data_IF_758433915604
#
_entry.id   IF_758433915604
#
_cell.length_a   1.000
_cell.length_b   1.000
_cell.length_c   1.000
_cell.angle_alpha   90.00
_cell.angle_beta   90.00
_cell.angle_gamma   90.00
#
_symmetry.space_group_name_H-M   'P 1'
#
loop_
_entity.id
_entity.type
_entity.pdbx_description
1 polymer ?
#
# COMPACT_ATOMS: atom_id res chain seq x y z
N UNK A 1 -45.63 46.73 -26.31
CA UNK A 1 -44.59 46.95 -27.16
C UNK A 1 -44.39 45.48 -27.82
N UNK A 2 -44.91 45.58 -28.27
CA UNK A 2 -44.74 44.86 -30.34
C UNK A 2 -43.63 44.45 -30.63
N UNK A 3 -43.89 42.85 -30.82
CA UNK A 3 -44.12 42.53 -32.24
C UNK A 3 -43.29 42.27 -33.25
N UNK A 4 -42.79 40.96 -33.80
CA UNK A 4 -42.31 40.54 -35.10
C UNK A 4 -43.00 39.23 -34.91
N UNK A 5 -43.54 38.96 -35.58
CA UNK A 5 -44.20 37.73 -36.40
C UNK A 5 -43.14 37.26 -37.44
N UNK A 6 -43.07 36.04 -37.88
CA UNK A 6 -43.65 35.51 -39.18
C UNK A 6 -43.69 33.56 -38.62
N UNK A 7 -44.63 33.79 -38.68
CA UNK A 7 -45.63 32.36 -39.69
C UNK A 7 -44.87 30.72 -39.45
N UNK A 8 -45.95 29.76 -39.02
CA UNK A 8 -45.88 28.52 -39.08
C UNK A 8 -45.91 27.96 -40.80
N UNK A 9 -45.67 26.62 -40.13
CA UNK A 9 -46.01 25.91 -42.14
C UNK A 9 -45.83 24.49 -40.61
N UNK A 10 -46.94 23.81 -40.98
CA UNK A 10 -47.26 22.10 -41.06
C UNK A 10 -47.61 21.71 -41.63
N UNK A 11 -46.37 20.45 -41.79
CA UNK A 11 -46.75 18.99 -42.04
C UNK A 11 -46.69 18.18 -41.58
N UNK A 12 -47.64 17.21 -40.40
CA UNK A 12 -48.46 16.21 -40.68
C UNK A 12 -47.58 14.64 -40.49
N UNK A 13 -47.84 14.30 -39.42
CA UNK A 13 -48.05 12.80 -39.04
C UNK A 13 -47.36 11.26 -39.50
N UNK A 14 -46.42 11.10 -38.85
CA UNK A 14 -46.26 9.57 -38.09
C UNK A 14 -46.61 8.65 -39.15
N UNK A 15 -46.27 7.37 -38.25
CA UNK A 15 -45.50 6.28 -37.77
C UNK A 15 -44.87 5.08 -38.25
N UNK A 16 -43.69 4.33 -37.62
CA UNK A 16 -43.72 3.33 -37.55
C UNK A 16 -42.36 2.26 -38.22
N UNK A 17 -42.13 1.01 -37.65
CA UNK A 17 -40.73 0.70 -37.54
C UNK A 17 -40.18 -0.74 -38.84
N UNK A 18 -39.18 -0.84 -38.53
CA UNK A 18 -38.76 -2.24 -39.24
C UNK A 18 -37.18 -2.76 -38.47
N UNK A 19 -37.22 -3.95 -37.74
CA UNK A 19 -36.26 -4.38 -37.13
C UNK A 19 -36.04 -5.33 -38.20
N UNK A 20 -34.60 -5.82 -38.46
CA UNK A 20 -34.04 -6.75 -38.89
C UNK A 20 -32.66 -7.26 -38.50
N UNK A 21 -32.93 -8.37 -37.90
CA UNK A 21 -31.58 -9.32 -37.36
C UNK A 21 -30.97 -10.31 -38.51
N UNK A 22 -30.27 -10.55 -37.74
CA UNK A 22 -29.09 -11.73 -38.90
C UNK A 22 -27.82 -12.03 -37.86
N UNK A 23 -27.72 -13.27 -36.90
CA UNK A 23 -26.64 -14.12 -36.69
C UNK A 23 -25.44 -14.19 -37.46
N UNK A 24 -24.25 -14.16 -36.46
CA UNK A 24 -23.23 -14.85 -35.93
C UNK A 24 -22.36 -15.87 -37.36
N UNK A 25 -21.32 -16.24 -36.31
CA UNK A 25 -20.65 -17.31 -35.07
C UNK A 25 -18.81 -16.99 -34.92
N UNK A 26 -18.81 -17.43 -33.95
CA UNK A 26 -17.38 -17.88 -33.56
C UNK A 26 -16.44 -17.26 -32.70
N UNK A 27 -16.22 -17.40 -31.78
CA UNK A 27 -16.04 -19.14 -30.96
C UNK A 27 -15.67 -18.78 -29.29
N UNK A 28 -15.88 -19.58 -28.46
CA UNK A 28 -15.68 -19.97 -26.84
C UNK A 28 -14.03 -19.81 -26.71
N UNK A 29 -14.30 -19.34 -25.30
CA UNK A 29 -14.59 -20.69 -24.17
C UNK A 29 -14.42 -20.21 -22.69
N UNK A 30 -15.31 -20.40 -21.84
CA UNK A 30 -15.75 -20.08 -20.34
C UNK A 30 -15.05 -21.95 -20.26
N UNK A 31 -14.25 -22.10 -19.26
CA UNK A 31 -14.24 -23.55 -18.63
C UNK A 31 -14.11 -23.15 -17.04
N UNK A 32 -14.81 -23.41 -16.04
CA UNK A 32 -14.81 -23.71 -14.79
C UNK A 32 -14.59 -24.54 -14.38
N UNK A 33 -13.29 -25.28 -13.96
CA UNK A 33 -13.12 -26.58 -12.66
C UNK A 33 -12.27 -26.99 -11.70
N UNK A 34 -13.36 -26.64 -10.68
CA UNK A 34 -13.30 -27.71 -9.79
C UNK A 34 -11.72 -28.44 -9.18
N UNK A 35 -11.27 -28.52 -7.75
CA UNK A 35 -11.03 -29.56 -7.29
C UNK A 35 -8.98 -30.12 -7.21
N UNK A 36 -8.63 -29.58 -6.40
CA UNK A 36 -8.42 -31.01 -5.29
C UNK A 36 -7.38 -30.16 -4.26
N UNK A 37 -7.97 -30.66 -2.64
CA UNK A 37 -7.27 -30.55 -1.43
C UNK A 37 -6.33 -31.76 -1.57
N UNK A 38 -5.22 -31.55 -0.88
CA UNK A 38 -4.48 -32.95 0.15
C UNK A 38 -3.69 -32.44 1.14
N UNK A 39 -4.12 -32.14 2.20
CA UNK A 39 -3.58 -32.11 3.10
C UNK A 39 -3.22 -34.22 3.78
N UNK A 40 -2.27 -34.80 3.90
CA UNK A 40 -1.81 -35.94 4.46
C UNK A 40 -0.61 -35.81 5.60
N UNK A 41 -1.21 -35.96 6.96
CA UNK A 41 -0.59 -36.69 7.69
C UNK A 41 -0.44 -37.76 8.05
N UNK A 42 0.02 -38.82 8.25
CA UNK A 42 0.45 -40.27 9.29
C UNK A 42 1.65 -40.36 9.47
N UNK A 43 1.72 -40.76 10.82
CA UNK A 43 3.15 -41.19 11.97
C UNK A 43 3.04 -42.67 11.50
N UNK A 44 3.57 -43.44 12.41
CA UNK A 44 3.79 -44.67 12.83
C UNK A 44 4.77 -45.99 11.69
N UNK A 45 5.49 -46.84 12.60
CA UNK A 45 6.13 -47.21 13.53
C UNK A 45 7.10 -47.87 14.15
N UNK A 46 7.88 -48.28 14.40
CA UNK A 46 8.52 -49.33 15.20
C UNK A 46 8.75 -50.65 14.26
N UNK A 47 10.25 -51.34 14.33
CA UNK A 47 10.08 -52.90 14.66
C UNK A 47 12.42 -52.46 14.82
N UNK A 48 12.34 -53.70 15.92
CA UNK A 48 13.77 -54.13 16.43
C UNK A 48 14.25 -54.92 15.50
N UNK A 49 15.50 -55.52 15.82
CA UNK A 49 16.47 -56.50 16.25
C UNK A 49 17.77 -56.74 16.26
N UNK A 50 18.62 -56.62 17.16
CA UNK A 50 19.87 -57.20 17.51
C UNK A 50 20.59 -57.70 16.41
N UNK A 51 22.15 -57.90 16.79
CA UNK A 51 22.93 -58.78 17.44
C UNK A 51 24.48 -58.97 17.73
N UNK A 52 25.08 -58.77 18.43
CA UNK A 52 26.18 -58.86 19.40
C UNK A 52 27.32 -59.01 18.92
N UNK A 53 28.80 -58.30 18.98
CA UNK A 53 29.91 -58.80 19.40
C UNK A 53 30.46 -58.46 20.94
N UNK A 54 30.61 -59.75 21.60
CA UNK A 54 31.83 -58.64 22.85
C UNK A 54 32.78 -58.67 22.80
N UNK A 55 33.94 -58.37 23.80
CA UNK A 55 34.98 -58.65 24.44
C UNK A 55 35.87 -57.84 24.88
N UNK A 56 36.10 -58.27 26.49
CA UNK A 56 36.84 -57.55 27.23
C UNK A 56 38.18 -56.82 27.06
N UNK A 57 38.72 -55.77 28.35
CA UNK A 57 39.50 -55.57 29.28
C UNK A 57 39.78 -54.67 29.91
N UNK A 58 39.61 -54.73 31.00
CA UNK A 58 39.63 -53.65 32.33
C UNK A 58 41.43 -52.84 32.35
N UNK A 59 40.97 -51.28 32.96
CA UNK A 59 41.55 -51.02 34.36
C UNK A 59 41.24 -49.59 34.36
N UNK A 60 40.84 -49.26 36.00
CA UNK A 60 40.98 -48.48 36.64
C UNK A 60 42.02 -46.93 36.38
N UNK A 61 42.10 -45.31 36.97
CA UNK A 61 42.78 -44.77 37.64
C UNK A 61 41.89 -43.81 38.03
N UNK A 62 41.70 -43.26 39.33
CA UNK A 62 40.88 -42.31 39.80
C UNK A 62 41.34 -40.80 39.98
N UNK A 63 40.66 -40.28 39.08
CA UNK A 63 41.41 -38.76 39.46
C UNK A 63 40.16 -38.38 40.12
N UNK A 64 40.20 -37.66 41.41
CA UNK A 64 39.40 -36.87 42.00
C UNK A 64 38.68 -35.56 41.34
N UNK A 65 37.20 -35.97 41.50
CA UNK A 65 36.09 -35.06 41.13
C UNK A 65 36.25 -33.61 41.34
N UNK A 66 36.73 -32.25 41.14
CA UNK A 66 36.64 -31.71 42.16
C UNK A 66 35.21 -30.89 41.78
N UNK A 67 34.44 -30.84 43.19
CA UNK A 67 33.03 -30.70 42.98
C UNK A 67 32.68 -29.00 42.56
N UNK A 68 32.19 -28.43 41.65
CA UNK A 68 32.35 -27.80 40.89
C UNK A 68 31.28 -26.70 42.02
N UNK A 69 31.81 -25.51 42.56
CA UNK A 69 31.12 -24.72 43.20
C UNK A 69 30.19 -23.80 42.35
N UNK A 70 29.03 -24.63 42.83
CA UNK A 70 27.82 -23.66 41.67
C UNK A 70 27.56 -22.00 42.43
N UNK A 71 28.89 -21.59 41.60
CA UNK A 71 28.39 -19.83 41.62
C UNK A 71 26.84 -19.74 41.11
N UNK A 72 26.34 -19.20 42.06
CA UNK A 72 24.74 -18.60 41.65
C UNK A 72 25.38 -17.14 40.50
N UNK A 73 24.94 -17.46 39.62
CA UNK A 73 25.38 -16.31 38.42
C UNK A 73 24.38 -15.60 38.48
N UNK A 74 24.70 -14.08 38.83
CA UNK A 74 23.82 -13.16 39.03
C UNK A 74 23.01 -13.11 37.59
N UNK A 75 22.06 -12.74 37.76
CA UNK A 75 21.34 -12.22 36.53
C UNK A 75 21.68 -10.89 35.71
N UNK A 76 21.98 -11.19 34.43
CA UNK A 76 22.77 -10.28 33.90
C UNK A 76 21.59 -9.27 33.40
N UNK A 77 21.45 -8.17 33.55
CA UNK A 77 20.19 -7.09 33.54
C UNK A 77 20.82 -6.74 32.10
N UNK A 78 19.73 -6.42 31.21
CA UNK A 78 20.61 -5.99 30.09
C UNK A 78 19.61 -4.56 29.96
N UNK A 79 20.63 -3.41 29.50
CA UNK A 79 20.13 -2.19 29.42
C UNK A 79 20.60 -1.36 28.12
N UNK A 80 19.78 -0.82 27.28
CA UNK A 80 19.36 0.16 26.47
C UNK A 80 20.57 0.96 26.53
N UNK A 81 21.44 0.99 25.33
CA UNK A 81 22.79 1.97 25.41
C UNK A 81 21.61 3.22 24.28
N UNK A 82 21.46 4.51 24.36
CA UNK A 82 21.54 5.40 23.86
C UNK A 82 22.69 5.72 22.47
N UNK A 83 24.09 5.49 23.20
CA UNK A 83 24.73 5.76 21.89
C UNK A 83 24.56 4.82 20.95
N UNK A 84 23.92 4.04 20.89
CA UNK A 84 23.91 2.74 19.62
C UNK A 84 23.29 3.84 18.42
N UNK A 85 22.05 4.62 19.29
CA UNK A 85 21.44 5.46 18.07
C UNK A 85 22.41 6.63 17.22
N UNK A 86 23.49 6.96 17.97
CA UNK A 86 24.50 7.28 16.83
C UNK A 86 25.49 6.49 16.09
N UNK A 87 25.95 5.58 16.82
CA UNK A 87 26.38 4.67 15.71
C UNK A 87 25.85 4.55 14.14
N UNK A 88 26.84 4.67 13.39
CA UNK A 88 26.64 4.60 11.67
C UNK A 88 25.80 3.18 11.73
N UNK A 89 26.50 2.22 11.98
CA UNK A 89 25.73 0.82 12.41
C UNK A 89 24.04 0.06 12.50
N UNK A 90 23.64 1.05 13.35
CA UNK A 90 22.22 1.07 13.97
C UNK A 90 21.20 2.18 13.61
N UNK A 91 22.36 3.04 13.68
CA UNK A 91 21.35 4.44 12.91
C UNK A 91 20.23 4.25 12.01
N UNK A 92 19.29 5.02 12.12
CA UNK A 92 18.18 5.25 11.02
C UNK A 92 17.01 3.90 11.21
N UNK A 93 16.81 2.31 12.14
CA UNK A 93 16.45 2.16 11.91
C UNK A 93 16.16 1.03 13.06
N UNK A 94 16.78 1.62 14.56
CA UNK A 94 16.90 0.78 15.74
C UNK A 94 16.30 1.82 16.58
N UNK A 95 15.26 2.10 17.19
CA UNK A 95 14.69 2.47 18.60
C UNK A 95 14.56 1.81 20.06
N UNK A 96 14.98 2.73 20.78
CA UNK A 96 14.55 2.42 22.45
C UNK A 96 13.08 1.88 22.54
N UNK A 97 12.66 1.13 22.78
CA UNK A 97 11.06 0.96 23.06
C UNK A 97 10.70 0.81 24.31
N UNK A 98 9.11 1.28 24.33
CA UNK A 98 8.61 1.61 25.88
C UNK A 98 8.81 0.89 26.94
N UNK A 99 8.67 -0.38 26.21
CA UNK A 99 8.28 -1.78 26.98
C UNK A 99 9.22 -2.52 27.72
N UNK A 100 9.74 -2.53 28.54
CA UNK A 100 10.33 -3.56 29.39
C UNK A 100 9.64 -4.99 28.94
N UNK A 101 10.98 -5.90 29.06
CA UNK A 101 10.85 -7.56 28.73
C UNK A 101 10.27 -8.02 30.54
N UNK A 102 8.84 -8.07 30.21
CA UNK A 102 8.00 -8.79 31.25
C UNK A 102 8.46 -10.14 32.15
N UNK A 103 9.35 -10.87 31.31
CA UNK A 103 9.88 -12.39 31.89
C UNK A 103 11.81 -11.64 32.74
N UNK A 104 12.14 -10.52 32.41
CA UNK A 104 13.39 -10.23 32.94
C UNK A 104 13.90 -8.70 33.09
N UNK A 105 12.47 -8.15 32.96
CA UNK A 105 12.93 -6.30 33.29
C UNK A 105 13.26 -5.95 32.45
N UNK A 106 14.19 -6.33 31.45
CA UNK A 106 15.36 -6.12 30.46
C UNK A 106 14.56 -4.61 29.51
N UNK A 107 15.68 -3.65 29.39
CA UNK A 107 15.48 -2.84 28.13
C UNK A 107 15.01 -4.24 27.03
N UNK A 108 14.25 -3.11 26.15
CA UNK A 108 13.88 -3.69 24.52
C UNK A 108 13.92 -2.73 23.51
N UNK A 109 14.78 -3.14 22.45
CA UNK A 109 15.19 -2.44 21.02
C UNK A 109 13.85 -3.07 20.04
N UNK A 110 13.68 -2.06 19.26
CA UNK A 110 12.45 -2.03 18.38
C UNK A 110 13.30 -1.69 17.17
N UNK A 111 13.07 -2.31 15.90
CA UNK A 111 13.35 -2.14 14.73
C UNK A 111 12.34 -1.41 13.85
N UNK A 112 12.43 -0.46 13.65
CA UNK A 112 11.33 0.16 12.53
C UNK A 112 10.86 -0.67 11.61
N UNK A 113 12.12 -0.88 10.26
CA UNK A 113 12.12 -1.54 9.30
C UNK A 113 11.33 -2.74 9.60
N UNK A 114 11.72 -3.85 10.67
CA UNK A 114 11.10 -5.36 10.62
C UNK A 114 9.67 -5.26 11.74
N UNK A 115 9.42 -3.75 12.25
CA UNK A 115 8.35 -3.77 13.41
C UNK A 115 8.70 -4.50 14.49
N UNK A 116 9.72 -4.76 14.51
CA UNK A 116 10.37 -6.38 15.87
C UNK A 116 10.61 -5.80 16.59
N UNK A 117 10.57 -6.22 18.28
CA UNK A 117 11.25 -6.10 19.63
C UNK A 117 11.93 -6.77 19.68
N UNK A 118 13.31 -6.50 20.72
CA UNK A 118 14.47 -8.00 20.67
C UNK A 118 14.65 -7.09 21.97
N UNK A 119 15.48 -7.91 22.77
CA UNK A 119 16.27 -7.66 23.81
C UNK A 119 17.60 -6.84 23.40
N UNK A 120 17.55 -5.39 24.16
CA UNK A 120 18.76 -4.67 24.41
C UNK A 120 20.28 -5.19 24.29
N UNK A 121 20.44 -6.11 23.57
CA UNK A 121 21.60 -6.64 23.54
C UNK A 121 22.71 -6.82 22.39
N UNK A 122 23.95 -5.95 22.27
CA UNK A 122 24.53 -5.51 21.29
C UNK A 122 24.49 -7.14 20.10
N UNK A 123 24.51 -8.11 20.51
CA UNK A 123 25.03 -9.34 19.63
C UNK A 123 23.36 -9.36 18.69
N UNK A 124 22.57 -9.51 19.62
CA UNK A 124 20.78 -10.21 19.24
C UNK A 124 20.50 -8.52 18.12
N UNK A 125 20.85 -7.55 18.30
CA UNK A 125 20.81 -6.64 17.26
C UNK A 125 21.97 -6.70 16.31
N UNK A 126 23.04 -6.71 16.42
CA UNK A 126 23.87 -7.18 15.05
C UNK A 126 23.38 -8.79 14.10
N UNK A 127 22.67 -9.49 15.32
CA UNK A 127 22.33 -10.71 14.48
C UNK A 127 21.11 -10.28 13.51
N UNK A 128 20.10 -9.16 14.40
CA UNK A 128 19.43 -9.03 13.64
C UNK A 128 19.44 -8.42 12.32
N UNK A 129 20.58 -7.03 11.97
CA UNK A 129 20.92 -6.44 11.41
C UNK A 129 21.47 -7.07 10.30
N UNK A 130 21.79 -8.36 10.22
CA UNK A 130 22.15 -9.45 9.59
C UNK A 130 21.30 -10.42 8.72
N UNK A 131 20.42 -10.48 9.39
CA UNK A 131 18.93 -11.20 9.19
C UNK A 131 18.42 -10.79 7.50
N UNK A 132 18.63 -11.60 6.58
CA UNK A 132 17.39 -11.55 5.76
C UNK A 132 16.04 -10.91 5.64
N UNK A 133 15.45 -10.97 6.09
CA UNK A 133 14.10 -9.97 6.54
C UNK A 133 14.53 -8.66 7.05
N UNK A 134 15.28 -8.33 7.88
CA UNK A 134 16.03 -7.23 7.79
C UNK A 134 16.38 -6.38 6.52
N UNK A 135 17.35 -7.11 5.78
CA UNK A 135 18.26 -6.80 4.78
C UNK A 135 17.17 -6.39 3.40
N UNK A 136 16.04 -7.02 3.71
CA UNK A 136 14.93 -7.23 2.28
C UNK A 136 14.44 -6.36 2.69
N UNK A 137 13.68 -5.71 3.94
CA UNK A 137 12.80 -4.65 4.19
C UNK A 137 13.29 -3.23 4.19
N UNK A 138 14.52 -3.62 4.56
CA UNK A 138 15.62 -2.10 4.33
C UNK A 138 15.96 -1.54 2.81
N UNK A 139 16.03 -2.84 2.30
CA UNK A 139 15.90 -1.90 1.39
C UNK A 139 14.89 -1.97 -0.01
N UNK A 140 13.39 -2.25 0.57
CA UNK A 140 12.31 -1.75 -0.11
C UNK A 140 12.48 -0.44 0.93
N UNK A 141 12.58 -0.09 1.64
CA UNK A 141 12.17 1.11 2.08
C UNK A 141 12.99 1.97 1.42
N UNK A 142 14.25 2.00 0.89
CA UNK A 142 15.08 2.91 0.29
C UNK A 142 14.98 3.13 -1.32
N UNK A 143 14.32 1.87 -1.51
CA UNK A 143 13.82 1.84 -3.06
C UNK A 143 12.17 2.61 -3.28
N UNK A 144 11.09 2.92 -2.08
CA UNK A 144 9.51 2.89 -2.45
C UNK A 144 9.80 4.70 -2.16
N UNK A 145 9.59 5.65 -2.90
CA UNK A 145 9.20 6.91 -2.76
C UNK A 145 8.04 7.10 -1.63
N UNK A 146 8.51 8.61 -0.76
CA UNK A 146 7.82 8.63 0.21
C UNK A 146 6.10 9.23 0.02
N UNK A 147 5.36 8.61 0.30
CA UNK A 147 3.70 9.18 0.27
C UNK A 147 3.56 10.45 0.33
N UNK A 148 4.12 11.57 0.90
CA UNK A 148 4.19 12.83 0.87
C UNK A 148 4.53 13.14 -0.52
N UNK A 149 5.74 12.73 -1.19
CA UNK A 149 5.90 13.00 -2.40
C UNK A 149 5.19 12.75 -3.67
N UNK A 150 4.25 11.92 -3.11
CA UNK A 150 3.39 10.96 -4.08
C UNK A 150 1.90 12.24 -4.31
N UNK A 151 1.78 12.56 -3.05
CA UNK A 151 1.18 13.81 -2.99
C UNK A 151 1.07 15.47 -2.92
N UNK A 152 2.33 15.90 -3.50
CA UNK A 152 2.69 17.01 -3.54
C UNK A 152 1.92 16.81 -5.03
N UNK A 153 0.53 18.20 -5.17
CA UNK A 153 0.39 18.48 -6.29
C UNK A 153 1.19 19.64 -6.72
N UNK A 154 1.82 19.51 -8.02
CA UNK A 154 2.59 20.23 -8.92
C UNK A 154 1.89 21.65 -9.25
N UNK A 155 2.46 23.42 -9.15
CA UNK A 155 1.69 24.64 -9.30
C UNK A 155 1.07 24.71 -10.89
N UNK A 156 1.60 23.76 -11.64
CA UNK A 156 0.61 23.38 -13.05
C UNK A 156 -0.94 23.33 -12.74
N UNK A 157 -0.67 22.21 -11.75
CA UNK A 157 -1.78 20.84 -11.67
C UNK A 157 -3.14 22.09 -10.81
N UNK A 158 -1.94 22.80 -9.91
CA UNK A 158 -3.22 23.29 -8.81
C UNK A 158 -3.66 24.80 -9.88
N UNK A 159 -2.89 25.28 -10.73
CA UNK A 159 -2.90 26.41 -12.05
C UNK A 159 -4.46 25.60 -12.56
N UNK A 160 -4.72 24.52 -13.30
CA UNK A 160 -5.65 23.43 -13.86
C UNK A 160 -6.62 23.61 -13.18
N UNK A 161 -6.53 23.36 -11.61
CA UNK A 161 -7.87 22.75 -11.05
C UNK A 161 -8.62 24.73 -11.19
N UNK A 162 -7.94 25.24 -10.34
CA UNK A 162 -8.25 27.03 -10.29
C UNK A 162 -8.68 27.34 -11.42
N UNK A 163 -8.24 27.12 -12.78
CA UNK A 163 -9.01 27.28 -14.01
C UNK A 163 -10.15 26.55 -14.28
N UNK A 164 -10.23 25.29 -14.00
CA UNK A 164 -11.94 24.78 -13.42
C UNK A 164 -12.32 25.36 -12.93
N UNK A 165 -12.27 25.60 -11.58
CA UNK A 165 -13.56 26.03 -10.43
C UNK A 165 -13.65 27.61 -11.36
N UNK A 166 -12.98 28.46 -11.67
CA UNK A 166 -13.21 29.34 -12.21
C UNK A 166 -14.39 29.53 -13.57
N UNK A 167 -14.32 28.22 -14.45
CA UNK A 167 -14.75 27.93 -15.53
C UNK A 167 -16.32 27.42 -15.22
N UNK A 168 -16.10 26.91 -13.85
CA UNK A 168 -17.62 26.12 -13.56
C UNK A 168 -18.06 27.37 -12.39
N UNK A 169 -17.56 28.58 -12.06
CA UNK A 169 -18.44 29.63 -11.63
C UNK A 169 -19.10 30.45 -12.60
N UNK A 170 -18.33 30.27 -13.60
CA UNK A 170 -19.13 31.55 -14.63
C UNK A 170 -19.99 30.98 -15.50
N UNK A 171 -20.32 29.11 -15.34
CA UNK A 171 -21.58 28.68 -15.79
C UNK A 171 -22.58 28.67 -14.71
N UNK A 172 -22.18 29.04 -13.30
CA UNK A 172 -23.18 29.14 -11.82
C UNK A 172 -23.76 30.79 -12.43
N UNK A 173 -22.57 30.90 -12.22
CA UNK A 173 -23.32 32.26 -11.94
C UNK A 173 -24.11 33.04 -13.45
N UNK A 174 -24.18 32.68 -14.39
CA UNK A 174 -24.77 32.96 -15.99
C UNK A 174 -26.31 32.33 -15.99
N UNK A 175 -25.97 30.96 -14.94
CA UNK A 175 -27.28 29.94 -14.86
C UNK A 175 -27.02 29.24 -16.36
N UNK A 176 -26.04 28.77 -17.02
CA UNK A 176 -25.58 28.60 -18.17
C UNK A 176 -25.58 26.79 -17.82
N UNK A 177 -26.14 26.16 -19.26
CA UNK A 177 -25.89 24.36 -18.71
C UNK A 177 -24.77 23.74 -18.76
N UNK A 178 -24.30 23.02 -17.76
CA UNK A 178 -22.59 22.35 -17.39
C UNK A 178 -22.50 21.65 -18.86
N UNK A 179 -23.60 20.94 -19.23
CA UNK A 179 -23.30 20.35 -21.19
C UNK A 179 -22.52 20.94 -21.59
N UNK A 180 -22.69 22.79 -21.98
CA UNK A 180 -21.95 23.14 -22.64
C UNK A 180 -20.08 22.93 -22.21
N UNK A 181 -19.54 22.30 -20.89
CA UNK A 181 -18.47 22.11 -20.86
C UNK A 181 -17.96 20.87 -21.93
N UNK A 182 -18.33 20.32 -22.66
CA UNK A 182 -18.09 18.95 -23.07
C UNK A 182 -17.96 19.81 -24.23
N UNK A 183 -18.00 20.44 -25.02
CA UNK A 183 -17.79 21.72 -26.15
C UNK A 183 -16.93 22.59 -25.79
N UNK A 184 -17.03 22.81 -24.83
CA UNK A 184 -15.94 24.25 -23.94
C UNK A 184 -14.79 23.94 -24.18
N UNK A 185 -14.73 22.51 -23.42
CA UNK A 185 -13.33 21.95 -23.21
C UNK A 185 -12.37 21.57 -24.16
N UNK A 186 -12.77 21.02 -25.64
CA UNK A 186 -11.59 20.96 -26.81
C UNK A 186 -11.64 22.63 -27.19
N UNK A 187 -13.09 22.99 -27.10
CA UNK A 187 -12.71 24.65 -27.87
C UNK A 187 -11.41 25.77 -27.29
N UNK A 188 -11.52 25.39 -25.97
CA UNK A 188 -10.54 26.26 -25.19
C UNK A 188 -9.05 25.30 -25.62
N UNK A 189 -9.02 24.42 -25.79
CA UNK A 189 -7.22 23.90 -26.28
C UNK A 189 -7.32 24.01 -27.89
N UNK A 190 -8.03 24.22 -28.76
CA UNK A 190 -7.76 24.81 -30.00
C UNK A 190 -7.62 25.88 -30.11
N UNK A 191 -8.42 26.82 -28.64
CA UNK A 191 -7.85 28.46 -29.17
C UNK A 191 -6.75 29.00 -28.76
N UNK A 192 -6.29 28.25 -27.53
CA UNK A 192 -5.37 28.33 -26.65
C UNK A 192 -3.86 27.04 -26.69
N UNK A 193 -3.69 26.72 -27.74
CA UNK A 193 -2.07 26.13 -28.04
C UNK A 193 -1.16 26.19 -27.55
N UNK A 194 -0.97 27.22 -27.06
CA UNK A 194 0.66 27.51 -26.23
C UNK A 194 0.39 27.81 -24.52
N UNK A 195 -0.42 27.63 -24.16
CA UNK A 195 -1.32 27.41 -22.42
C UNK A 195 -0.70 26.39 -22.50
N UNK A 196 -0.24 25.75 -21.80
CA UNK A 196 -0.25 24.40 -20.71
C UNK A 196 -1.65 24.27 -19.64
N UNK A 197 -1.74 25.66 -19.45
CA UNK A 197 -3.38 25.46 -18.33
C UNK A 197 -4.45 24.67 -19.19
N UNK A 198 -4.50 25.36 -20.62
CA UNK A 198 -5.55 25.01 -21.53
C UNK A 198 -5.41 23.69 -21.93
N UNK A 199 -4.30 23.45 -21.90
CA UNK A 199 -3.81 21.84 -22.39
C UNK A 199 -4.35 20.95 -21.76
N UNK A 200 -4.25 21.36 -20.26
CA UNK A 200 -4.36 20.36 -19.41
C UNK A 200 -5.77 20.81 -18.83
N UNK A 201 -6.86 21.21 -18.91
CA UNK A 201 -7.84 21.53 -18.56
C UNK A 201 -8.65 19.93 -19.01
N UNK A 202 -9.42 19.71 -18.35
CA UNK A 202 -10.12 18.40 -18.41
C UNK A 202 -11.28 18.34 -17.35
N UNK A 203 -12.16 19.46 -17.76
CA UNK A 203 -13.10 19.73 -17.57
C UNK A 203 -14.62 19.01 -18.34
N UNK A 204 -15.56 18.49 -17.50
CA UNK A 204 -16.78 17.76 -18.30
C UNK A 204 -18.02 17.90 -17.58
N UNK A 205 -18.91 17.49 -18.08
CA UNK A 205 -20.11 17.62 -17.08
C UNK A 205 -20.17 17.20 -16.05
N UNK A 206 -19.84 15.67 -15.73
CA UNK A 206 -20.45 15.44 -14.65
C UNK A 206 -19.01 15.97 -13.67
N UNK A 207 -18.07 16.34 -13.91
CA UNK A 207 -16.66 16.81 -13.04
C UNK A 207 -17.71 18.39 -12.74
N UNK A 208 -18.23 19.24 -13.36
CA UNK A 208 -18.58 20.30 -13.22
C UNK A 208 -19.82 20.37 -12.33
N UNK A 209 -20.89 19.47 -12.54
CA UNK A 209 -21.65 19.20 -11.79
C UNK A 209 -21.52 18.83 -10.20
N UNK A 210 -20.03 17.59 -10.18
CA UNK A 210 -19.49 17.29 -8.91
C UNK A 210 -19.12 18.41 -7.97
N UNK A 211 -18.53 19.36 -8.53
CA UNK A 211 -17.58 19.95 -8.03
C UNK A 211 -18.72 21.33 -7.56
N UNK A 212 -19.49 21.96 -8.57
CA UNK A 212 -20.69 22.49 -8.09
C UNK A 212 -21.53 22.63 -6.90
N UNK A 213 -22.20 20.94 -6.76
CA UNK A 213 -22.60 20.15 -6.24
C UNK A 213 -22.23 20.13 -4.45
N UNK A 214 -21.12 20.33 -4.38
CA UNK A 214 -19.78 20.22 -3.22
C UNK A 214 -20.05 21.43 -2.66
N UNK A 215 -20.09 22.29 -3.97
CA UNK A 215 -19.66 23.85 -3.29
C UNK A 215 -21.04 24.18 -2.58
N UNK A 216 -22.21 24.32 -3.37
CA UNK A 216 -23.84 24.48 -2.83
C UNK A 216 -24.08 23.91 -1.66
N UNK A 217 -23.41 22.63 -1.19
CA UNK A 217 -23.89 21.00 -0.10
C UNK A 217 -23.07 22.05 0.74
N UNK A 218 -21.72 22.84 0.97
CA UNK A 218 -21.21 23.03 1.93
C UNK A 218 -21.45 24.23 2.83
N UNK A 219 -22.19 25.17 1.70
CA UNK A 219 -22.13 26.62 1.98
C UNK A 219 -23.91 26.77 2.09
N UNK A 220 -24.93 26.45 1.70
CA UNK A 220 -26.37 26.25 1.47
C UNK A 220 -26.47 25.91 3.10
#
# INVERSE_FOLDING_TARGET
MERWLIKNTKLNEDPGPSKSTQDHPTNFCNISKESNRKKTTSDVEVAKLSKDTSDSDSNSENKPKKQRIKRESKKRSYIFCNKWLSDEKFKGWLTKSKNKSAKTNNDLASCIVCNHEMLAHKSVILRHSASENHKFNYKQIASNSKISDCLKSTELENNIKNAEIKLCGLLATNNLPFRLMDNLSPLIKNIFPDSQIAKGINLKRSKATSTYCIFFNNYG
#
